data_IF_977187581174
#
_entry.id   IF_977187581174
#
_cell.length_a   1.000
_cell.length_b   1.000
_cell.length_c   1.000
_cell.angle_alpha   90.00
_cell.angle_beta   90.00
_cell.angle_gamma   90.00
#
_symmetry.space_group_name_H-M   'P 1'
#
loop_
_entity.id
_entity.type
_entity.pdbx_description
1 polymer ?
#
# COMPACT_ATOMS: atom_id res chain seq x y z
N UNK A 1 22.91 17.05 25.22
CA UNK A 1 22.69 17.16 24.24
C UNK A 1 22.43 15.96 23.34
N UNK A 2 21.58 14.96 23.31
CA UNK A 2 21.86 13.66 22.57
C UNK A 2 20.77 14.18 21.70
N UNK A 3 20.84 14.32 20.52
CA UNK A 3 20.20 14.54 19.31
C UNK A 3 19.73 12.72 18.67
N UNK A 4 18.93 12.28 19.85
CA UNK A 4 18.25 11.00 18.94
C UNK A 4 18.03 11.06 17.40
N UNK A 5 18.69 10.25 17.09
CA UNK A 5 18.83 10.29 15.14
C UNK A 5 17.37 9.47 15.21
N UNK A 6 16.34 10.76 15.52
CA UNK A 6 14.64 10.77 14.91
C UNK A 6 14.89 10.00 13.73
N UNK A 7 14.10 8.52 13.62
CA UNK A 7 13.83 8.19 12.72
C UNK A 7 12.38 8.66 12.01
N UNK A 8 12.30 9.45 10.95
CA UNK A 8 11.65 9.97 10.62
C UNK A 8 10.03 9.31 10.21
N UNK A 9 9.49 9.14 11.16
CA UNK A 9 8.18 8.13 11.20
C UNK A 9 7.45 8.87 10.12
N UNK A 10 6.47 8.38 9.47
CA UNK A 10 5.34 9.05 8.93
C UNK A 10 3.90 8.71 9.36
N UNK A 11 3.57 10.07 9.47
CA UNK A 11 2.38 10.63 10.71
C UNK A 11 1.36 11.87 10.06
N UNK A 12 0.07 11.42 10.70
CA UNK A 12 -0.58 12.66 10.56
C UNK A 12 -0.80 13.61 11.70
N UNK A 13 -1.10 14.94 10.52
CA UNK A 13 -1.19 16.27 12.08
C UNK A 13 -2.07 16.88 12.06
N UNK A 14 -3.12 17.02 13.19
CA UNK A 14 -4.34 18.04 12.84
C UNK A 14 -3.82 19.37 12.60
N UNK A 15 -3.68 20.02 11.67
CA UNK A 15 -3.06 21.35 11.09
C UNK A 15 -3.97 22.48 12.05
N UNK A 16 -5.31 22.48 12.61
CA UNK A 16 -5.70 23.50 13.12
C UNK A 16 -5.21 23.33 15.00
N UNK A 17 -4.44 22.66 15.58
CA UNK A 17 -3.87 22.33 16.77
C UNK A 17 -2.11 22.57 16.85
N UNK A 18 -1.82 22.79 15.40
CA UNK A 18 -0.37 23.28 15.00
C UNK A 18 0.20 24.61 15.62
N UNK A 19 -0.12 24.93 16.79
CA UNK A 19 0.22 26.08 17.76
C UNK A 19 1.52 26.87 17.72
N UNK A 20 1.88 28.06 17.57
CA UNK A 20 3.10 28.68 17.08
C UNK A 20 3.44 28.38 18.56
N UNK A 21 4.59 27.61 18.84
CA UNK A 21 5.56 27.74 20.23
C UNK A 21 5.15 26.25 21.12
N UNK A 22 4.26 25.38 20.41
CA UNK A 22 4.25 23.76 21.04
C UNK A 22 5.95 23.44 20.77
N UNK A 23 6.64 23.05 21.70
CA UNK A 23 7.96 22.50 21.48
C UNK A 23 8.35 21.41 20.68
N UNK A 24 7.31 20.29 20.20
CA UNK A 24 6.95 19.23 19.30
C UNK A 24 5.26 19.33 18.76
N UNK A 25 4.99 19.03 17.26
CA UNK A 25 3.26 18.80 17.19
C UNK A 25 3.22 17.33 17.45
N UNK A 26 2.18 17.39 18.37
CA UNK A 26 1.76 15.53 18.44
C UNK A 26 0.93 14.80 17.52
N UNK A 27 0.97 13.77 16.78
CA UNK A 27 0.42 13.77 16.00
C UNK A 27 -0.98 12.66 16.03
N UNK A 28 -1.38 12.68 15.05
CA UNK A 28 -3.24 12.01 15.79
C UNK A 28 -2.81 10.54 15.13
N UNK A 29 -2.27 10.34 14.22
CA UNK A 29 -1.59 8.84 13.75
C UNK A 29 -0.07 8.38 13.39
N UNK A 30 0.06 7.39 13.79
CA UNK A 30 1.80 6.98 13.25
C UNK A 30 1.60 5.82 12.85
N UNK A 31 2.48 5.59 11.59
CA UNK A 31 2.32 5.03 10.30
C UNK A 31 3.65 3.93 10.33
N UNK A 32 3.73 3.32 11.53
CA UNK A 32 5.30 2.94 11.85
C UNK A 32 5.80 1.78 10.78
N UNK A 33 6.91 1.61 10.51
CA UNK A 33 8.33 0.73 9.65
C UNK A 33 8.12 1.43 8.41
N UNK A 34 8.03 2.58 8.23
CA UNK A 34 7.69 3.75 6.78
C UNK A 34 9.36 3.84 7.43
N UNK A 35 9.64 4.00 5.55
CA UNK A 35 11.39 4.15 5.63
C UNK A 35 11.46 5.27 4.93
N UNK A 36 11.88 6.45 5.24
CA UNK A 36 12.54 7.66 4.54
C UNK A 36 13.71 7.94 5.29
N UNK A 37 14.93 8.10 4.51
CA UNK A 37 15.97 8.69 4.79
C UNK A 37 16.07 10.37 4.73
N UNK A 38 15.64 11.06 3.74
CA UNK A 38 15.43 12.30 3.59
C UNK A 38 14.79 12.68 2.02
N UNK A 39 14.20 11.67 1.53
CA UNK A 39 13.53 11.82 0.01
C UNK A 39 11.92 13.00 0.04
N UNK A 40 11.98 13.07 -0.46
CA UNK A 40 11.01 14.44 -0.54
C UNK A 40 9.65 13.69 -2.03
N UNK A 41 10.36 13.58 -2.80
CA UNK A 41 9.63 12.70 -4.16
C UNK A 41 9.16 11.32 -3.94
N UNK A 42 8.82 10.94 -2.87
CA UNK A 42 8.39 9.59 -2.16
C UNK A 42 6.63 9.47 -2.38
N UNK A 43 6.37 9.03 -3.15
CA UNK A 43 4.57 8.61 -3.08
C UNK A 43 3.82 8.72 -2.18
N UNK A 44 2.83 9.00 -2.14
CA UNK A 44 1.66 8.88 -0.96
C UNK A 44 0.43 9.41 -1.25
N UNK A 45 -0.40 8.36 -1.02
CA UNK A 45 -2.02 8.37 -1.95
C UNK A 45 -3.13 7.47 -0.53
N UNK A 46 -4.59 8.00 -0.42
CA UNK A 46 -5.24 7.66 0.22
C UNK A 46 -6.22 6.70 -0.93
N UNK A 47 -6.54 5.30 -0.62
CA UNK A 47 -7.91 5.18 -1.17
C UNK A 47 -9.17 6.03 -1.40
N UNK A 48 -10.14 6.12 -2.06
CA UNK A 48 -11.34 6.68 -2.10
C UNK A 48 -12.12 6.65 -0.86
N UNK A 49 -12.21 5.83 -0.18
CA UNK A 49 -12.80 6.02 1.03
C UNK A 49 -12.15 6.30 2.37
N UNK A 50 -10.47 7.31 2.02
CA UNK A 50 -9.57 7.32 2.93
C UNK A 50 -9.56 6.62 4.05
N UNK A 51 -9.96 5.05 4.55
CA UNK A 51 -9.74 3.82 4.83
C UNK A 51 -8.38 3.22 4.90
N UNK A 52 -7.72 3.62 4.27
CA UNK A 52 -6.34 2.91 4.23
C UNK A 52 -5.23 4.60 3.27
N UNK A 53 -3.91 4.39 3.64
CA UNK A 53 -3.01 4.70 3.17
C UNK A 53 -1.80 4.02 2.85
N UNK A 54 -1.51 4.41 1.87
CA UNK A 54 -0.50 4.22 0.83
C UNK A 54 0.60 4.87 0.98
N UNK A 55 2.21 4.38 0.95
CA UNK A 55 2.85 5.25 0.96
C UNK A 55 4.21 4.36 0.31
N UNK A 56 4.60 5.16 -0.45
CA UNK A 56 6.38 4.61 -0.90
C UNK A 56 7.42 4.74 0.06
N UNK A 57 8.17 3.74 -0.17
CA UNK A 57 9.45 3.93 0.54
C UNK A 57 10.85 3.87 -0.19
N UNK A 58 11.70 4.60 0.50
CA UNK A 58 13.19 4.41 -0.04
C UNK A 58 13.66 3.04 -0.04
N UNK A 59 13.64 1.88 0.61
CA UNK A 59 13.59 1.01 0.69
C UNK A 59 13.19 0.20 -0.68
N UNK A 60 12.44 0.90 -1.80
CA UNK A 60 11.67 0.53 -2.82
C UNK A 60 10.31 -0.38 -2.27
N UNK A 61 9.94 -0.14 -1.98
CA UNK A 61 8.69 -1.04 -1.17
C UNK A 61 7.49 0.05 -1.34
N UNK A 62 6.11 -0.78 -1.69
CA UNK A 62 5.16 0.13 -0.95
C UNK A 62 4.33 -0.42 0.19
N UNK A 63 3.90 0.32 0.81
CA UNK A 63 3.73 -0.16 2.53
C UNK A 63 1.81 0.48 2.39
N UNK A 64 0.90 0.03 3.36
CA UNK A 64 -0.46 -0.02 3.16
C UNK A 64 -0.53 0.34 5.01
N UNK A 65 -1.50 1.34 4.98
CA UNK A 65 -2.08 0.78 6.66
C UNK A 65 -3.54 1.62 6.64
N UNK A 66 -4.13 1.44 7.98
CA UNK A 66 -5.41 1.27 8.15
C UNK A 66 -5.05 2.97 8.71
N UNK A 67 -6.09 4.35 7.96
CA UNK A 67 -5.65 5.70 8.49
C UNK A 67 -6.67 5.85 10.00
N UNK A 68 -7.27 5.04 10.11
CA UNK A 68 -8.22 4.78 11.78
C UNK A 68 -7.36 4.35 12.94
N UNK A 69 -6.69 3.47 12.88
CA UNK A 69 -5.89 2.81 13.77
C UNK A 69 -4.07 2.98 13.69
N UNK A 70 -3.56 3.44 12.12
CA UNK A 70 -2.15 3.23 12.04
C UNK A 70 -1.57 2.05 12.20
N UNK A 71 -2.36 1.21 12.43
CA UNK A 71 -1.97 -0.38 11.91
C UNK A 71 -1.32 -0.13 10.38
N UNK A 72 -0.43 -1.43 10.56
CA UNK A 72 0.14 -2.04 9.19
C UNK A 72 -1.29 -2.70 8.47
N UNK A 73 -1.26 -2.88 7.23
CA UNK A 73 -2.29 -3.37 6.55
C UNK A 73 -1.01 -4.64 6.19
N UNK A 74 -1.29 -6.07 6.88
CA UNK A 74 -0.56 -7.43 5.91
C UNK A 74 -1.52 -8.37 5.71
N UNK A 75 -0.59 -9.03 4.79
CA UNK A 75 -1.71 -10.08 3.80
C UNK A 75 -2.33 -11.17 4.85
N UNK A 76 -3.26 -11.68 4.86
CA UNK A 76 -3.37 -13.11 5.27
C UNK A 76 -2.11 -13.89 5.45
N UNK A 77 -1.57 -14.92 6.00
CA UNK A 77 -0.76 -15.86 6.25
C UNK A 77 -1.17 -16.35 5.16
N UNK A 78 -0.62 -17.16 4.19
CA UNK A 78 -1.27 -18.26 3.45
C UNK A 78 -1.24 -19.21 4.66
N UNK A 79 -2.23 -19.67 5.34
CA UNK A 79 -1.85 -20.85 5.93
C UNK A 79 -2.23 -22.02 4.68
N UNK A 80 -1.18 -23.18 4.43
CA UNK A 80 -1.32 -24.01 3.38
C UNK A 80 -2.25 -25.06 3.55
N UNK A 81 -3.54 -24.88 4.58
CA UNK A 81 -4.05 -26.19 4.85
C UNK A 81 -5.50 -25.99 4.46
N UNK A 82 -6.02 -24.86 3.74
CA UNK A 82 -7.32 -24.43 2.89
C UNK A 82 -7.25 -25.39 1.58
N UNK A 83 -7.98 -26.12 1.32
CA UNK A 83 -8.35 -26.76 0.24
C UNK A 83 -9.13 -25.56 -0.30
N UNK A 84 -8.72 -25.12 -1.84
CA UNK A 84 -9.83 -24.50 -2.55
C UNK A 84 -10.60 -25.06 -3.36
N UNK A 85 -12.18 -25.73 -2.21
CA UNK A 85 -13.49 -26.41 -3.21
C UNK A 85 -13.92 -25.24 -3.21
N UNK A 86 -13.79 -24.78 -4.46
CA UNK A 86 -15.34 -24.85 -5.97
C UNK A 86 -15.40 -25.46 -6.14
N UNK A 87 -16.56 -26.32 -6.65
CA UNK A 87 -17.16 -27.46 -7.55
C UNK A 87 -17.38 -26.42 -8.48
N UNK A 88 -16.66 -26.80 -9.86
CA UNK A 88 -17.43 -25.57 -10.95
C UNK A 88 -16.88 -25.73 -12.11
N UNK A 89 -16.46 -27.22 -12.95
CA UNK A 89 -16.13 -27.62 -13.87
C UNK A 89 -15.27 -26.93 -14.93
N UNK A 90 -14.48 -28.30 -15.03
CA UNK A 90 -13.53 -27.89 -16.07
C UNK A 90 -13.58 -27.33 -17.16
N UNK A 91 -12.97 -26.44 -17.92
CA UNK A 91 -12.44 -25.94 -18.67
C UNK A 91 -10.54 -26.02 -19.09
N UNK A 92 -10.27 -26.90 -19.62
CA UNK A 92 -8.56 -26.97 -19.91
C UNK A 92 -8.17 -26.10 -20.91
N UNK A 93 -8.59 -24.75 -20.68
CA UNK A 93 -7.99 -23.73 -21.29
C UNK A 93 -6.48 -23.34 -20.81
N UNK A 94 -5.22 -23.91 -21.17
CA UNK A 94 -3.94 -22.95 -21.08
C UNK A 94 -3.43 -21.74 -21.38
N UNK A 95 -4.20 -21.10 -19.94
CA UNK A 95 -4.22 -19.77 -19.40
C UNK A 95 -2.65 -19.66 -19.42
N UNK A 96 -1.81 -18.72 -19.84
CA UNK A 96 -0.50 -18.50 -19.18
C UNK A 96 -0.48 -18.40 -17.60
N UNK A 97 0.21 -19.25 -16.77
CA UNK A 97 0.70 -18.85 -15.32
C UNK A 97 0.99 -17.22 -15.20
N UNK A 98 -0.16 -16.58 -15.18
CA UNK A 98 -0.12 -15.08 -14.41
C UNK A 98 0.55 -15.32 -12.87
N UNK A 99 1.73 -15.25 -12.70
CA UNK A 99 2.39 -14.74 -11.40
C UNK A 99 1.60 -13.96 -10.92
N UNK A 100 0.60 -14.33 -9.83
CA UNK A 100 0.13 -12.72 -9.10
C UNK A 100 1.11 -12.31 -8.42
N UNK A 101 1.41 -11.26 -8.42
CA UNK A 101 2.00 -10.61 -7.58
C UNK A 101 1.73 -9.58 -6.65
N UNK A 102 2.21 -10.13 -5.53
CA UNK A 102 1.55 -8.60 -4.61
C UNK A 102 2.37 -7.38 -3.90
N UNK A 103 1.65 -6.49 -4.00
CA UNK A 103 2.48 -4.91 -3.67
C UNK A 103 2.88 -5.01 -2.52
N UNK A 104 2.15 -5.13 -1.69
CA UNK A 104 3.20 -5.00 -0.34
C UNK A 104 4.47 -5.59 -0.03
N UNK A 105 4.60 -6.77 -0.98
CA UNK A 105 5.80 -7.62 -0.91
C UNK A 105 6.60 -7.38 -2.19
N UNK A 106 6.32 -6.80 -2.99
CA UNK A 106 7.12 -6.13 -3.89
C UNK A 106 7.80 -5.25 -3.69
N UNK A 107 9.54 -5.63 -4.31
CA UNK A 107 10.45 -4.78 -4.07
C UNK A 107 10.81 -4.35 -5.97
N UNK A 108 10.45 -2.65 -5.98
CA UNK A 108 10.45 -2.09 -6.96
C UNK A 108 11.95 -2.09 -7.39
N UNK A 109 12.52 -2.02 -8.55
CA UNK A 109 13.56 -1.85 -9.26
C UNK A 109 14.29 0.07 -8.51
N UNK A 110 13.68 1.15 -8.52
CA UNK A 110 13.68 2.34 -7.72
C UNK A 110 12.37 2.68 -6.43
N UNK A 111 12.35 3.62 -6.31
CA UNK A 111 11.47 4.51 -5.51
C UNK A 111 10.07 4.61 -6.09
N UNK A 112 8.80 4.60 -5.66
CA UNK A 112 7.65 5.02 -6.29
C UNK A 112 7.89 6.17 -6.32
N UNK A 113 7.85 6.79 -6.93
CA UNK A 113 7.70 8.60 -7.34
C UNK A 113 6.43 9.01 -7.89
N UNK A 114 5.59 8.23 -8.09
CA UNK A 114 3.94 8.78 -8.00
C UNK A 114 3.10 7.72 -7.70
N UNK A 115 1.74 8.15 -6.82
CA UNK A 115 0.93 6.85 -7.12
C UNK A 115 -0.59 7.54 -7.53
N UNK A 116 -1.38 6.57 -7.60
CA UNK A 116 -2.94 7.26 -7.40
C UNK A 116 -3.93 5.86 -7.20
N UNK A 117 -4.72 5.75 -6.42
CA UNK A 117 -5.69 4.89 -6.23
C UNK A 117 -6.90 5.52 -6.27
N UNK A 118 -7.78 4.89 -7.15
CA UNK A 118 -9.05 4.97 -7.69
C UNK A 118 -10.32 3.86 -7.53
N UNK A 119 -11.34 4.04 -7.45
CA UNK A 119 -12.23 2.95 -8.18
C UNK A 119 -12.55 3.17 -9.29
N UNK A 120 -12.59 1.92 -9.80
CA UNK A 120 -12.40 1.48 -11.56
C UNK A 120 -14.05 1.35 -11.46
N UNK A 121 -14.45 0.25 -10.40
CA UNK A 121 -15.78 -0.23 -10.36
C UNK A 121 -16.56 -0.66 -9.06
N UNK A 122 -17.85 -0.50 -8.43
CA UNK A 122 -17.88 -1.02 -7.25
C UNK A 122 -17.27 -1.78 -6.35
N UNK A 123 -16.37 -1.71 -5.54
CA UNK A 123 -15.67 -2.98 -4.77
C UNK A 123 -14.02 -2.87 -5.65
N UNK A 124 -13.93 -2.01 -6.57
CA UNK A 124 -12.45 -2.50 -7.32
C UNK A 124 -11.61 -1.33 -7.56
N UNK A 125 -10.93 -1.53 -6.28
CA UNK A 125 -9.90 -0.35 -6.75
C UNK A 125 -8.41 -0.65 -6.83
N UNK A 126 -7.91 0.43 -7.43
CA UNK A 126 -6.78 0.12 -8.58
C UNK A 126 -5.91 0.82 -8.25
N UNK A 127 -4.74 0.64 -8.06
CA UNK A 127 -3.67 1.16 -7.52
C UNK A 127 -2.89 1.56 -8.74
N UNK A 128 -2.32 2.47 -9.08
CA UNK A 128 -1.19 3.09 -10.38
C UNK A 128 -0.04 3.25 -9.67
N UNK A 129 1.23 3.00 -9.51
CA UNK A 129 2.69 3.30 -9.37
C UNK A 129 3.46 3.43 -10.59
N UNK A 130 4.23 4.63 -10.32
CA UNK A 130 5.27 4.90 -11.55
C UNK A 130 6.42 4.61 -10.44
N UNK A 131 7.31 4.42 -11.19
CA UNK A 131 8.78 4.13 -11.32
C UNK A 131 10.32 4.06 -12.17
N UNK A 132 10.53 4.64 -12.08
CA UNK A 132 11.85 4.44 -13.14
C UNK A 132 11.25 4.24 -14.90
N UNK A 133 10.52 4.94 -15.13
CA UNK A 133 9.51 5.21 -16.08
C UNK A 133 8.83 4.24 -16.89
N UNK A 134 8.36 3.41 -15.62
CA UNK A 134 7.63 2.26 -15.46
C UNK A 134 6.12 2.52 -15.05
N UNK A 135 5.09 2.72 -15.64
CA UNK A 135 4.21 2.37 -15.04
C UNK A 135 3.27 0.81 -14.68
N UNK A 136 3.15 0.48 -13.59
CA UNK A 136 2.72 -0.71 -13.26
C UNK A 136 0.89 -0.36 -12.64
N UNK A 137 0.54 -1.44 -12.45
CA UNK A 137 -1.38 -1.21 -11.98
C UNK A 137 -1.34 -2.43 -11.33
N UNK A 138 -1.96 -1.98 -10.22
CA UNK A 138 -2.32 -3.10 -9.21
C UNK A 138 -3.97 -3.00 -8.71
N UNK A 139 -4.64 -3.87 -8.93
CA UNK A 139 -5.52 -4.15 -8.77
C UNK A 139 -5.72 -4.57 -6.96
N UNK A 140 -6.22 -3.98 -6.03
CA UNK A 140 -6.30 -3.65 -4.92
C UNK A 140 -7.82 -3.42 -3.80
N UNK A 141 -7.88 -4.01 -2.68
CA UNK A 141 -9.55 -4.34 -2.42
C UNK A 141 -9.55 -5.31 -1.20
N UNK A 142 -10.67 -4.80 -0.45
CA UNK A 142 -10.97 -6.10 0.98
C UNK A 142 -11.45 -7.32 -0.05
N UNK A 143 -11.30 -8.35 0.65
CA UNK A 143 -12.45 -9.39 0.02
C UNK A 143 -13.65 -9.33 1.40
N UNK A 144 -14.94 -9.76 0.68
CA UNK A 144 -16.13 -9.20 1.37
C UNK A 144 -16.55 -9.70 2.31
N UNK A 145 -16.14 -10.50 2.71
CA UNK A 145 -16.43 -11.94 4.10
C UNK A 145 -15.06 -11.47 5.02
N UNK A 146 -14.44 -10.79 5.18
CA UNK A 146 -12.97 -10.54 6.16
C UNK A 146 -12.40 -9.50 6.16
N UNK A 147 -11.87 -8.42 7.24
CA UNK A 147 -10.93 -7.46 7.31
C UNK A 147 -9.60 -7.81 6.46
N UNK A 148 -9.57 -8.47 5.38
CA UNK A 148 -8.53 -9.21 4.64
C UNK A 148 -8.27 -8.29 3.36
N UNK A 149 -6.89 -7.80 3.10
CA UNK A 149 -6.90 -7.00 2.34
C UNK A 149 -5.73 -7.66 1.32
N UNK A 150 -6.36 -7.82 0.49
CA UNK A 150 -5.94 -8.82 -1.22
C UNK A 150 -4.82 -7.95 -2.26
N UNK A 151 -3.88 -7.21 -2.39
CA UNK A 151 -3.58 -6.51 -3.22
C UNK A 151 -2.73 -7.56 -4.15
N UNK A 152 -3.70 -8.03 -5.09
CA UNK A 152 -3.04 -8.97 -6.64
C UNK A 152 -2.88 -8.02 -8.21
N UNK A 153 -1.67 -7.96 -8.27
CA UNK A 153 -1.08 -7.41 -9.52
C UNK A 153 -1.63 -7.93 -10.75
N UNK A 154 -2.16 -7.39 -11.70
CA UNK A 154 -2.18 -7.72 -13.47
C UNK A 154 -0.74 -7.01 -13.62
N UNK A 155 0.52 -7.56 -14.13
CA UNK A 155 1.46 -6.56 -14.56
C UNK A 155 0.66 -6.49 -16.23
N UNK A 156 0.51 -5.08 -17.08
CA UNK A 156 0.39 -5.20 -18.16
C UNK A 156 1.42 -4.28 -18.65
N UNK A 157 2.51 -5.20 -18.89
CA UNK A 157 3.16 -4.07 -19.83
C UNK A 157 2.38 -3.01 -20.70
N UNK A 158 3.87 -2.36 -20.80
CA UNK A 158 2.84 -0.72 -21.42
C UNK A 158 2.50 -1.14 -23.22
N UNK A 159 1.39 -0.18 -23.66
CA UNK A 159 1.35 -0.10 -24.93
C UNK A 159 1.70 0.69 -25.71
#
# INVERSE_FOLDING_TARGET
>A
MSCLLGVVQLASYDLRFLRAGSDQPTPVVEFHGHVNSYQHDLALTLDPTQSVLFAASQDCRVRAWSTHTGQPLTLPSSNPFYPATSPGTSETISRPKVKVENLLEKKFNRPVSAMTCQEEMPGRLVLRTACGGDVDVWVVGREKESDVWCPRGIRRPGQ
#
